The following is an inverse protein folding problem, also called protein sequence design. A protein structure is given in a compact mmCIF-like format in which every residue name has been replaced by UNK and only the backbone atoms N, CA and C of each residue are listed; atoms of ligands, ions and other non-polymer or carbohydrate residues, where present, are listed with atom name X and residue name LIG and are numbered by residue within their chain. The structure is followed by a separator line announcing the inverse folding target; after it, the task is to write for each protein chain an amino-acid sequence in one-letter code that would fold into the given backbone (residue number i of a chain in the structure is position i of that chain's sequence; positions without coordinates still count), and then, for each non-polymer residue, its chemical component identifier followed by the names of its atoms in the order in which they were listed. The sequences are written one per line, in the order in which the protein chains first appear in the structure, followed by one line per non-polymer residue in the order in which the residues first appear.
data_IF_228795532812
#
_entry.id   IF_228795532812
#
_cell.length_a   1.000
_cell.length_b   1.000
_cell.length_c   1.000
_cell.angle_alpha   90.00
_cell.angle_beta   90.00
_cell.angle_gamma   90.00
#
_symmetry.space_group_name_H-M   'P 1'
#
loop_
_entity.id
_entity.type
_entity.pdbx_description
1 polymer ?
#
# COMPACT_ATOMS: atom_id res chain seq x y z
N UNK A 1 15.58 9.99 9.59
CA UNK A 1 15.40 11.24 8.71
C UNK A 1 13.85 11.74 8.53
N UNK A 2 13.38 12.94 8.70
CA UNK A 2 11.81 13.52 8.58
C UNK A 2 12.45 14.48 6.89
N UNK A 3 11.41 13.97 6.49
CA UNK A 3 10.96 14.62 5.05
C UNK A 3 9.67 15.65 5.11
N UNK A 4 9.42 16.40 5.56
CA UNK A 4 8.09 17.50 5.34
C UNK A 4 7.23 17.36 3.62
N UNK A 5 5.98 17.07 3.80
CA UNK A 5 5.87 17.27 2.55
C UNK A 5 4.99 18.07 2.63
N UNK A 6 4.89 19.89 2.33
CA UNK A 6 4.53 21.38 2.46
C UNK A 6 3.11 21.21 2.20
N UNK A 7 2.59 20.47 1.28
CA UNK A 7 1.33 20.63 0.51
C UNK A 7 0.10 19.78 1.45
N UNK A 8 0.59 18.96 2.28
CA UNK A 8 -0.87 18.42 2.62
C UNK A 8 -0.47 17.96 4.00
N UNK A 9 0.63 18.14 4.71
CA UNK A 9 0.74 18.28 6.40
C UNK A 9 1.17 17.24 6.66
N UNK A 10 1.44 16.37 5.84
CA UNK A 10 2.07 14.79 6.01
C UNK A 10 3.44 15.13 6.58
N UNK A 11 4.05 14.74 7.65
CA UNK A 11 5.28 14.34 7.76
C UNK A 11 5.71 12.70 7.27
N UNK A 12 6.69 12.51 6.69
CA UNK A 12 7.34 11.68 6.75
C UNK A 12 8.54 11.17 7.53
N UNK A 13 8.53 10.65 8.08
CA UNK A 13 9.39 9.90 8.93
C UNK A 13 10.25 9.04 8.89
N UNK A 14 11.37 9.19 8.18
CA UNK A 14 12.28 7.94 8.47
C UNK A 14 12.85 7.42 9.45
N UNK A 15 12.19 6.24 9.69
CA UNK A 15 13.20 5.25 11.15
C UNK A 15 13.50 4.69 10.76
N UNK A 16 15.01 3.76 10.93
CA UNK A 16 15.94 3.15 10.72
C UNK A 16 17.41 3.41 11.19
N UNK A 17 17.97 2.62 12.01
CA UNK A 17 19.06 2.84 11.99
C UNK A 17 19.64 1.68 10.86
N UNK A 18 19.74 2.24 10.33
CA UNK A 18 20.65 1.67 9.18
C UNK A 18 22.18 1.17 9.44
N UNK A 19 21.58 -0.44 10.04
CA UNK A 19 22.01 -1.56 10.34
C UNK A 19 22.42 -2.02 9.09
N UNK A 20 23.72 -2.20 8.57
CA UNK A 20 24.63 -2.38 7.25
C UNK A 20 24.15 -3.77 7.19
N UNK A 21 22.87 -4.33 7.19
CA UNK A 21 22.53 -5.32 6.69
C UNK A 21 22.70 -5.36 4.88
N UNK A 22 22.49 -4.60 4.18
CA UNK A 22 22.57 -3.83 2.79
C UNK A 22 23.99 -3.47 2.47
N UNK A 23 24.66 -4.40 2.69
CA UNK A 23 26.50 -4.74 2.36
C UNK A 23 26.86 -3.71 1.34
N UNK A 24 27.48 -2.52 1.96
CA UNK A 24 28.68 -1.41 1.19
C UNK A 24 27.96 -0.52 0.96
N UNK A 25 26.81 0.77 1.01
CA UNK A 25 26.07 1.52 0.71
C UNK A 25 26.94 2.49 2.33
N UNK A 26 27.60 3.46 1.18
CA UNK A 26 27.73 4.52 2.21
C UNK A 26 26.18 5.31 2.71
N UNK A 27 26.67 5.60 3.87
CA UNK A 27 25.33 6.66 4.58
C UNK A 27 24.51 7.70 3.59
N UNK A 28 25.53 8.42 2.98
CA UNK A 28 25.18 9.39 1.97
C UNK A 28 24.41 8.83 0.76
N UNK A 29 25.09 7.55 -0.10
CA UNK A 29 23.90 6.80 -0.98
C UNK A 29 22.85 6.22 -0.63
N UNK A 30 22.79 6.04 0.67
CA UNK A 30 21.53 5.54 1.52
C UNK A 30 19.96 6.48 1.20
N UNK A 31 20.77 7.86 1.81
CA UNK A 31 20.37 9.02 2.20
C UNK A 31 19.56 9.43 0.89
N UNK A 32 20.50 9.94 -0.01
CA UNK A 32 19.92 10.01 -1.56
C UNK A 32 18.71 8.86 -2.02
N UNK A 33 19.21 7.75 -1.93
CA UNK A 33 17.81 6.75 -2.39
C UNK A 33 16.70 6.88 -1.57
N UNK A 34 16.59 7.05 0.04
CA UNK A 34 15.73 7.59 0.62
C UNK A 34 14.54 8.67 0.32
N UNK A 35 15.53 9.89 -0.28
CA UNK A 35 15.03 10.77 -0.53
C UNK A 35 14.14 11.30 -2.29
N UNK A 36 14.41 10.17 -2.48
CA UNK A 36 14.21 9.50 -4.15
C UNK A 36 12.94 8.86 -4.12
N UNK A 37 12.84 7.58 -3.08
CA UNK A 37 11.75 6.85 -2.69
C UNK A 37 10.82 7.97 -2.21
N UNK A 38 11.09 8.94 -1.52
CA UNK A 38 9.81 9.58 -0.45
C UNK A 38 9.12 10.39 -1.32
N UNK A 39 9.90 10.81 -2.57
CA UNK A 39 9.64 11.64 -3.86
C UNK A 39 8.21 10.91 -4.38
N UNK A 40 8.92 9.66 -4.73
CA UNK A 40 7.90 8.65 -5.63
C UNK A 40 7.09 8.38 -5.03
N UNK A 41 7.07 8.49 -3.42
CA UNK A 41 5.76 8.15 -2.49
C UNK A 41 5.12 9.28 -2.65
N UNK A 42 5.64 10.55 -2.69
CA UNK A 42 4.71 11.62 -2.04
C UNK A 42 3.92 11.57 -3.86
N UNK A 43 5.05 12.01 -5.13
CA UNK A 43 3.90 11.34 -6.11
C UNK A 43 2.96 10.81 -6.39
N UNK A 44 2.71 9.58 -5.67
CA UNK A 44 1.75 8.82 -5.50
C UNK A 44 0.67 8.90 -4.77
N UNK A 45 0.97 9.62 -3.65
CA UNK A 45 -0.50 10.09 -2.96
C UNK A 45 -0.61 11.52 -3.37
N UNK A 46 -0.12 11.89 -4.26
CA UNK A 46 -0.42 13.03 -5.70
C UNK A 46 -1.71 12.73 -6.43
N UNK A 47 -1.01 11.59 -7.18
CA UNK A 47 -1.71 10.60 -7.90
C UNK A 47 -3.20 10.66 -7.82
N UNK A 48 -2.91 9.68 -6.16
CA UNK A 48 -4.27 9.22 -5.40
C UNK A 48 -5.21 9.94 -5.72
N UNK A 49 -4.67 11.39 -4.88
CA UNK A 49 -5.45 12.43 -4.41
C UNK A 49 -6.54 13.12 -5.73
N UNK A 50 -5.81 12.88 -6.89
CA UNK A 50 -5.63 13.79 -8.10
C UNK A 50 -7.04 12.75 -9.27
N UNK A 51 -6.80 11.18 -9.16
CA UNK A 51 -7.25 10.58 -10.03
C UNK A 51 -8.59 9.90 -9.12
N UNK A 52 -8.35 9.31 -7.44
CA UNK A 52 -9.24 8.58 -7.07
C UNK A 52 -10.31 9.42 -5.86
N UNK A 53 -11.30 9.50 -6.15
CA UNK A 53 -12.13 10.50 -4.99
C UNK A 53 -11.91 9.86 -3.70
N UNK A 54 -12.03 8.66 -3.67
CA UNK A 54 -12.71 7.53 -2.66
C UNK A 54 -10.91 7.34 -1.86
N UNK A 55 -10.15 7.18 -2.24
CA UNK A 55 -8.74 6.87 -1.43
C UNK A 55 -7.84 8.42 -1.01
N UNK A 56 -8.23 9.05 -2.66
CA UNK A 56 -7.94 10.51 -1.98
C UNK A 56 -8.70 11.25 -0.63
N UNK A 57 -9.83 10.95 -0.38
CA UNK A 57 -10.76 11.56 0.51
C UNK A 57 -9.92 11.00 1.71
N UNK A 58 -9.09 10.32 2.23
CA UNK A 58 -8.30 9.67 3.27
C UNK A 58 -7.06 10.28 3.70
N UNK A 59 -6.49 10.97 2.64
CA UNK A 59 -5.77 12.42 2.63
C UNK A 59 -6.18 13.46 2.67
N UNK A 60 -7.40 14.05 2.35
CA UNK A 60 -8.20 15.38 2.28
C UNK A 60 -8.57 15.58 3.53
N UNK A 61 -9.00 14.14 3.84
CA UNK A 61 -10.26 14.26 5.60
C UNK A 61 -8.79 13.84 6.57
N UNK A 62 -7.79 14.07 6.08
CA UNK A 62 -6.70 13.74 7.26
C UNK A 62 -7.23 12.51 7.82
N UNK A 63 -7.99 11.80 7.32
CA UNK A 63 -7.62 10.22 8.11
C UNK A 63 -6.52 9.42 8.30
N UNK A 64 -5.67 9.66 6.59
CA UNK A 64 -3.87 9.15 7.09
C UNK A 64 -3.18 10.83 6.98
N UNK A 65 -3.12 10.95 7.96
CA UNK A 65 -2.17 12.13 8.40
C UNK A 65 -0.51 12.06 8.76
N UNK A 66 -0.19 11.03 8.37
CA UNK A 66 1.46 10.40 8.18
C UNK A 66 2.21 9.46 7.27
N UNK A 67 2.60 9.67 7.08
CA UNK A 67 3.49 8.44 5.78
C UNK A 67 4.92 8.07 6.71
N UNK A 68 5.08 6.98 7.01
CA UNK A 68 6.60 6.54 7.63
C UNK A 68 7.02 5.78 6.99
N UNK A 69 8.19 5.69 6.08
CA UNK A 69 9.27 5.34 5.99
C UNK A 69 10.15 4.53 6.49
N UNK A 70 10.68 3.01 6.37
CA UNK A 70 11.47 1.81 7.59
C UNK A 70 12.47 1.36 6.47
N UNK A 71 13.66 1.49 6.48
CA UNK A 71 14.72 0.57 6.47
C UNK A 71 14.97 -1.16 7.56
N UNK A 72 13.61 -2.03 7.56
CA UNK A 72 14.22 -3.59 8.39
C UNK A 72 14.41 -4.12 7.55
N UNK A 73 15.45 -4.69 7.64
CA UNK A 73 15.70 -5.93 6.16
C UNK A 73 15.28 -7.42 6.53
N UNK A 74 15.08 -7.59 8.07
CA UNK A 74 14.57 -8.83 8.40
C UNK A 74 13.16 -8.63 8.66
N UNK A 75 12.37 -7.67 8.29
CA UNK A 75 10.83 -8.19 8.04
C UNK A 75 10.05 -8.40 6.88
N UNK A 76 8.78 -8.98 7.14
CA UNK A 76 8.02 -10.00 6.28
C UNK A 76 7.33 -8.83 5.52
N UNK A 77 6.94 -7.54 5.72
CA UNK A 77 6.31 -6.97 5.10
C UNK A 77 6.72 -5.35 4.27
N UNK A 78 6.11 -5.36 3.30
CA UNK A 78 6.77 -3.76 2.48
C UNK A 78 5.81 -2.52 2.73
N UNK A 79 4.63 -3.17 3.25
CA UNK A 79 3.19 -2.10 3.58
C UNK A 79 2.64 -2.20 4.83
N UNK A 80 2.21 -1.29 5.72
CA UNK A 80 1.29 -1.60 6.57
C UNK A 80 0.22 -0.13 6.74
N UNK A 81 -1.10 -0.63 7.15
CA UNK A 81 -1.82 0.80 7.70
C UNK A 81 -1.83 0.62 9.43
N UNK A 82 -1.70 1.53 9.95
CA UNK A 82 -1.61 1.23 11.12
C UNK A 82 -2.56 2.70 11.79
N UNK A 83 -2.92 2.40 13.00
CA UNK A 83 -4.17 3.49 13.29
C UNK A 83 -3.63 4.16 15.14
N UNK A 84 -3.85 5.55 15.17
CA UNK A 84 -3.59 5.70 16.59
C UNK A 84 -4.70 5.44 17.59
N UNK A 85 -4.21 5.19 18.90
CA UNK A 85 -4.93 4.54 19.85
C UNK A 85 -6.68 5.22 20.04
N UNK A 86 -6.58 6.13 18.90
CA UNK A 86 -8.41 6.58 19.04
C UNK A 86 -9.17 6.51 17.81
N UNK A 87 -8.17 5.61 17.04
CA UNK A 87 -8.89 5.37 15.27
C UNK A 87 -9.04 6.68 14.56
N UNK A 88 -8.94 7.80 14.82
CA UNK A 88 -9.51 9.16 13.92
C UNK A 88 -8.55 9.74 13.27
N UNK A 89 -7.17 8.95 13.27
CA UNK A 89 -5.80 8.99 12.74
C UNK A 89 -5.20 7.70 12.09
N UNK A 90 -4.84 8.19 10.52
CA UNK A 90 -3.94 6.67 9.72
C UNK A 90 -2.76 6.89 9.57
N UNK A 91 -1.28 6.16 10.05
CA UNK A 91 -0.26 6.31 9.47
C UNK A 91 0.03 5.04 8.25
N UNK A 92 0.34 4.92 6.74
CA UNK A 92 1.03 4.13 6.57
C UNK A 92 2.53 4.15 6.89
N UNK A 93 2.61 2.77 6.85
CA UNK A 93 4.42 2.78 7.37
C UNK A 93 4.55 1.73 5.63
N UNK A 94 5.70 2.27 5.21
CA UNK A 94 6.46 1.74 4.14
C UNK A 94 7.75 1.40 4.36
N UNK A 95 8.10 0.05 4.50
CA UNK A 95 9.62 -0.76 4.54
C UNK A 95 10.15 -0.69 3.31
N UNK A 96 11.02 0.61 3.13
CA UNK A 96 12.04 0.54 2.15
C UNK A 96 12.90 -0.60 1.41
N UNK A 97 13.35 -1.70 2.53
CA UNK A 97 14.76 -2.47 2.61
C UNK A 97 14.55 -3.22 1.71
N UNK A 98 13.13 -4.14 1.21
CA UNK A 98 12.88 -4.65 0.16
C UNK A 98 13.30 -4.06 -1.18
N UNK A 99 12.86 -2.28 -1.56
CA UNK A 99 13.20 -1.24 -2.55
C UNK A 99 14.36 -1.37 -3.09
N UNK A 100 15.33 -0.77 -1.51
CA UNK A 100 16.74 -0.86 -2.03
C UNK A 100 17.08 -1.79 -2.53
N UNK A 101 16.90 -2.90 -1.91
CA UNK A 101 17.18 -4.32 -2.53
C UNK A 101 17.47 -4.51 -4.12
N UNK A 102 16.07 -4.48 -4.49
CA UNK A 102 15.52 -4.24 -6.05
C UNK A 102 16.18 -3.10 -6.82
N UNK A 103 16.49 -2.04 -5.77
CA UNK A 103 16.96 -0.77 -6.85
C UNK A 103 18.51 -1.37 -7.26
N UNK A 104 18.96 -1.52 -5.97
CA UNK A 104 20.69 -2.63 -5.98
C UNK A 104 21.18 -3.45 -6.83
N UNK A 105 20.10 -4.16 -7.02
CA UNK A 105 20.12 -5.30 -8.34
C UNK A 105 19.61 -4.73 -9.79
N UNK A 106 19.57 -3.50 -9.57
CA UNK A 106 19.95 -2.80 -11.04
C UNK A 106 18.06 -2.57 -11.65
N UNK A 107 17.15 -3.13 -10.86
CA UNK A 107 15.59 -2.87 -10.99
C UNK A 107 15.45 -1.56 -11.73
N UNK A 108 14.65 -1.28 -12.64
CA UNK A 108 14.28 0.13 -13.62
C UNK A 108 13.76 0.68 -12.23
N UNK A 109 13.95 2.04 -12.76
CA UNK A 109 13.35 3.28 -11.65
C UNK A 109 11.64 3.16 -11.82
N UNK A 110 11.20 3.37 -13.09
CA UNK A 110 9.76 3.02 -13.49
C UNK A 110 9.10 2.28 -12.62
N UNK A 111 9.73 0.98 -12.31
CA UNK A 111 8.91 -0.76 -12.17
C UNK A 111 9.27 -0.26 -10.45
N UNK A 112 10.03 0.67 -10.42
CA UNK A 112 10.14 0.87 -8.55
C UNK A 112 9.15 1.74 -7.93
N UNK A 113 9.03 2.83 -8.71
CA UNK A 113 7.99 3.50 -8.75
C UNK A 113 6.30 3.19 -8.55
N UNK A 114 6.50 2.21 -9.72
CA UNK A 114 5.49 1.35 -10.02
C UNK A 114 4.68 0.49 -8.76
N UNK A 115 5.64 -0.32 -8.03
CA UNK A 115 5.92 -1.29 -7.07
C UNK A 115 5.57 -0.01 -5.56
N UNK A 116 6.05 1.10 -5.62
CA UNK A 116 5.78 1.81 -4.55
C UNK A 116 4.49 2.83 -4.21
N UNK A 117 3.73 2.96 -5.66
CA UNK A 117 2.66 3.18 -5.41
C UNK A 117 1.38 1.80 -6.02
N UNK A 118 1.96 0.63 -5.64
CA UNK A 118 0.85 -0.36 -5.23
C UNK A 118 0.85 -0.20 -3.89
N UNK A 119 2.31 -0.18 -3.47
CA UNK A 119 2.32 -0.46 -1.92
C UNK A 119 1.52 0.68 -1.52
N UNK A 120 1.73 1.68 -1.81
CA UNK A 120 0.77 3.20 -1.11
C UNK A 120 -0.29 2.71 -1.26
N UNK A 121 -1.10 2.54 -2.76
CA UNK A 121 -2.63 1.96 -3.45
C UNK A 121 -3.06 1.36 -1.83
N UNK A 122 -2.45 0.08 -1.39
CA UNK A 122 -3.10 -1.17 -0.72
C UNK A 122 -3.32 -0.60 0.45
N UNK A 123 -2.27 0.02 1.36
CA UNK A 123 -2.37 0.73 2.29
C UNK A 123 -3.40 1.54 2.36
N UNK A 124 -3.35 1.94 1.68
CA UNK A 124 -4.62 3.26 1.73
C UNK A 124 -6.05 2.68 1.59
N UNK A 125 -6.29 1.71 0.68
CA UNK A 125 -7.45 1.18 0.90
C UNK A 125 -7.50 0.38 1.87
N UNK A 126 -6.89 -0.18 2.56
CA UNK A 126 -6.90 -0.63 4.18
C UNK A 126 -7.58 0.30 4.66
N UNK A 127 -7.51 1.66 4.85
CA UNK A 127 -7.23 2.78 5.49
C UNK A 127 -9.33 2.94 5.21
N UNK A 128 -9.39 3.26 3.79
CA UNK A 128 -10.83 3.03 3.47
C UNK A 128 -11.85 2.49 3.82
N UNK A 129 -11.16 0.93 3.96
CA UNK A 129 -12.34 0.10 4.47
C UNK A 129 -12.57 0.09 5.70
N UNK A 130 -11.87 0.64 6.61
CA UNK A 130 -11.92 0.64 8.16
C UNK A 130 -13.00 1.98 7.77
N UNK A 131 -12.50 3.01 7.00
CA UNK A 131 -13.31 4.15 7.43
C UNK A 131 -14.73 4.48 7.15
N UNK A 132 -15.11 3.26 6.33
CA UNK A 132 -16.02 3.10 5.56
C UNK A 132 -16.88 1.83 6.23
N UNK A 133 -17.24 1.51 7.13
CA UNK A 133 -17.89 0.16 7.60
C UNK A 133 -19.00 0.06 6.74
N UNK A 134 -19.87 0.76 6.63
CA UNK A 134 -21.26 0.73 5.89
C UNK A 134 -21.16 0.28 4.58
N UNK A 135 -20.01 0.81 3.92
CA UNK A 135 -19.98 -0.09 2.60
C UNK A 135 -19.09 -1.54 2.48
N UNK A 136 -18.20 -1.70 3.59
CA UNK A 136 -17.79 -2.77 3.70
C UNK A 136 -18.44 -4.14 3.79
N UNK A 137 -19.49 -3.98 4.62
CA UNK A 137 -20.30 -4.81 5.02
C UNK A 137 -20.39 -5.75 4.08
N UNK A 138 -21.40 -5.15 2.99
CA UNK A 138 -22.05 -6.26 1.86
C UNK A 138 -20.84 -7.04 1.22
N UNK A 139 -19.91 -5.74 0.74
CA UNK A 139 -18.44 -6.23 0.10
C UNK A 139 -18.04 -7.66 0.73
N UNK A 140 -17.91 -7.52 2.43
CA UNK A 140 -17.03 -8.75 3.20
C UNK A 140 -18.30 -10.20 2.95
N UNK A 141 -19.34 -10.03 2.92
CA UNK A 141 -20.02 -11.04 2.66
C UNK A 141 -20.12 -11.78 0.59
N UNK A 142 -20.06 -10.79 0.53
CA UNK A 142 -19.76 -11.12 -1.35
C UNK A 142 -18.66 -12.27 -1.21
N UNK A 143 -17.19 -11.12 -1.00
CA UNK A 143 -16.25 -11.43 -0.91
C UNK A 143 -15.78 -12.87 -0.10
N UNK A 144 -16.55 -13.07 0.92
CA UNK A 144 -16.10 -14.36 1.11
C UNK A 144 -17.04 -15.64 1.07
N UNK A 145 -18.37 -15.05 0.21
CA UNK A 145 -18.96 -16.34 -0.90
C UNK A 145 -18.31 -16.81 -1.76
N UNK A 146 -17.15 -15.53 -2.04
CA UNK A 146 -16.74 -16.22 -3.71
C UNK A 146 -15.29 -16.92 -2.96
N UNK A 147 -14.57 -16.96 -1.84
CA UNK A 147 -13.55 -17.07 -1.01
C UNK A 147 -12.36 -17.85 -2.28
N UNK A 148 -12.00 -17.26 -3.20
CA UNK A 148 -11.19 -17.48 -4.54
C UNK A 148 -9.63 -16.06 -3.74
N UNK A 149 -8.62 -16.87 -3.89
CA UNK A 149 -7.28 -15.70 -4.38
C UNK A 149 -7.75 -15.29 -5.91
N UNK A 150 -6.40 -13.90 -5.74
CA UNK A 150 -6.17 -13.53 -6.78
C UNK A 150 -4.85 -13.27 -7.18
N UNK A 151 -4.07 -13.45 -6.39
CA UNK A 151 -2.86 -13.49 -7.03
C UNK A 151 -2.18 -14.24 -5.92
N UNK A 152 -0.65 -14.40 -6.43
CA UNK A 152 0.03 -15.13 -5.46
C UNK A 152 0.48 -14.85 -4.21
N UNK A 153 0.05 -13.48 -3.71
CA UNK A 153 0.16 -12.95 -2.23
C UNK A 153 -1.14 -13.76 -1.24
N UNK A 154 -2.29 -13.90 -2.04
CA UNK A 154 -3.61 -14.32 -1.64
C UNK A 154 -3.94 -15.76 -1.56
N UNK A 155 -3.22 -16.19 -2.65
CA UNK A 155 -3.30 -17.72 -2.58
C UNK A 155 -2.13 -18.02 -1.29
N UNK A 156 -0.91 -17.00 -1.10
CA UNK A 156 -0.35 -18.07 0.20
C UNK A 156 -0.66 -17.85 1.13
N UNK A 157 -1.74 -17.17 1.49
CA UNK A 157 -2.07 -16.39 3.18
C UNK A 157 -3.61 -16.77 3.12
N UNK A 158 -4.65 -17.53 1.98
CA UNK A 158 -5.73 -17.63 2.12
C UNK A 158 -5.98 -18.66 3.62
N UNK A 159 -5.39 -19.84 4.32
CA UNK A 159 -5.99 -20.16 5.00
C UNK A 159 -5.16 -19.12 6.21
N UNK A 160 -4.69 -18.63 6.29
CA UNK A 160 -3.70 -17.86 7.79
C UNK A 160 -4.78 -16.78 8.09
N UNK A 161 -5.77 -16.40 6.67
CA UNK A 161 -6.48 -15.21 7.07
C UNK A 161 -8.03 -15.54 7.95
N UNK A 162 -8.47 -14.51 8.71
CA UNK A 162 -9.39 -14.70 9.07
C UNK A 162 -10.40 -13.90 8.23
N UNK A 163 -11.99 -13.90 7.82
CA UNK A 163 -12.55 -13.79 7.00
C UNK A 163 -12.85 -12.40 6.97
N UNK A 164 -12.72 -11.51 8.20
CA UNK A 164 -12.50 -10.23 8.10
C UNK A 164 -11.88 -9.53 7.41
N UNK A 165 -9.96 -10.03 7.26
CA UNK A 165 -9.13 -10.05 7.23
C UNK A 165 -8.85 -10.29 5.62
N UNK A 166 -9.47 -11.44 5.06
CA UNK A 166 -9.36 -12.09 3.90
C UNK A 166 -10.61 -11.00 3.53
N UNK A 167 -11.49 -10.45 3.45
CA UNK A 167 -12.44 -9.62 2.33
C UNK A 167 -11.51 -8.22 2.23
N UNK A 168 -10.56 -7.66 3.45
CA UNK A 168 -10.12 -6.41 3.78
C UNK A 168 -8.55 -6.46 2.46
N UNK A 169 -8.36 -7.36 2.79
CA UNK A 169 -6.64 -7.60 1.83
C UNK A 169 -7.42 -8.30 0.05
N UNK A 170 -8.16 -8.80 0.18
CA UNK A 170 -9.09 -9.04 -1.13
C UNK A 170 -9.84 -6.98 -1.49
N UNK A 171 -9.70 -6.37 -0.95
CA UNK A 171 -10.14 -5.32 -1.21
C UNK A 171 -8.97 -4.52 -1.58
N UNK A 172 -7.97 -4.83 -0.95
CA UNK A 172 -7.03 -3.47 -1.13
C UNK A 172 -6.21 -4.40 -1.86
N UNK A 173 -5.83 -5.53 -2.56
CA UNK A 173 -5.75 -6.14 -4.18
C UNK A 173 -6.36 -5.71 -5.50
N UNK A 174 -7.26 -5.35 -4.90
CA UNK A 174 -8.08 -4.95 -6.25
C UNK A 174 -7.93 -3.59 -6.53
N UNK A 175 -7.56 -3.28 -5.64
CA UNK A 175 -7.19 -1.75 -5.67
C UNK A 175 -6.03 -1.54 -6.40
N UNK A 176 -4.76 -2.08 -5.81
CA UNK A 176 -3.67 -2.31 -6.64
C UNK A 176 -3.66 -2.16 -8.32
N UNK A 177 -5.04 -3.37 -8.76
CA UNK A 177 -5.15 -3.75 -10.18
C UNK A 177 -6.16 -2.69 -10.85
N UNK A 178 -6.93 -1.81 -9.83
CA UNK A 178 -7.89 -1.12 -10.79
C UNK A 178 -7.48 0.45 -10.55
N UNK A 179 -6.78 0.55 -9.30
CA UNK A 179 -5.99 2.04 -9.21
C UNK A 179 -4.47 2.57 -9.57
N UNK A 180 -3.56 1.81 -8.91
CA UNK A 180 -2.02 1.52 -9.33
C UNK A 180 -1.78 0.76 -10.43
N UNK A 181 -3.12 0.38 -11.64
CA UNK A 181 -2.80 -0.68 -12.68
C UNK A 181 -1.86 -1.36 -12.47
N UNK A 182 -1.75 -2.33 -11.43
CA UNK A 182 -1.10 -3.46 -11.35
C UNK A 182 -0.99 -4.21 -12.82
N UNK A 183 0.25 -5.02 -13.25
CA UNK A 183 -0.02 -5.63 -14.02
C UNK A 183 -0.52 -7.19 -14.21
N UNK A 184 -1.71 -7.52 -14.97
CA UNK A 184 -2.34 -8.80 -14.93
C UNK A 184 -2.00 -9.89 -14.90
N UNK A 185 -0.39 -9.82 -15.44
CA UNK A 185 0.34 -11.00 -15.41
C UNK A 185 0.05 -11.26 -14.03
N UNK A 186 0.23 -10.90 -12.76
CA UNK A 186 0.08 -10.99 -11.37
C UNK A 186 -1.13 -11.83 -10.90
N UNK A 187 -2.49 -11.73 -11.77
CA UNK A 187 -3.90 -12.36 -11.71
C UNK A 187 -3.64 -13.71 -12.16
N UNK A 188 -3.58 -14.21 -10.60
CA UNK A 188 -3.59 -15.76 -10.96
C UNK A 188 -5.23 -16.62 -10.96
N UNK A 189 -6.19 -15.90 -11.03
CA UNK A 189 -7.27 -16.35 -11.09
C UNK A 189 -8.43 -15.15 -12.25
N UNK A 190 -8.13 -15.40 -13.01
CA UNK A 190 -9.23 -14.39 -13.81
C UNK A 190 -10.49 -14.09 -13.88
N UNK A 191 -11.23 -15.21 -13.55
CA UNK A 191 -12.56 -15.58 -13.46
C UNK A 191 -12.63 -14.70 -12.06
N UNK A 192 -12.60 -15.04 -11.10
CA UNK A 192 -12.25 -14.55 -9.33
C UNK A 192 -12.14 -13.11 -9.51
N UNK A 193 -11.53 -12.64 -10.29
CA UNK A 193 -10.63 -10.93 -10.78
C UNK A 193 -12.10 -10.37 -11.11
N UNK A 194 -12.86 -11.00 -12.36
CA UNK A 194 -13.87 -10.15 -13.04
C UNK A 194 -14.95 -10.56 -11.73
N UNK A 195 -15.21 -10.88 -11.12
CA UNK A 195 -16.25 -11.19 -10.34
C UNK A 195 -15.96 -9.97 -8.98
N UNK A 196 -14.44 -10.21 -8.31
CA UNK A 196 -14.42 -9.28 -7.63
C UNK A 196 -14.70 -7.68 -8.02
N UNK A 197 -13.91 -7.70 -9.62
CA UNK A 197 -13.96 -6.28 -9.94
C UNK A 197 -15.41 -5.97 -10.06
N UNK A 198 -16.63 -6.82 -10.06
CA UNK A 198 -18.11 -6.04 -10.24
C UNK A 198 -18.41 -5.69 -9.11
N UNK A 199 -17.98 -6.33 -8.23
CA UNK A 199 -18.07 -5.78 -6.32
C UNK A 199 -17.78 -4.96 -6.39
N UNK A 200 -16.61 -4.60 -6.85
CA UNK A 200 -15.32 -3.12 -6.26
C UNK A 200 -15.99 -1.99 -7.05
N UNK A 201 -16.41 -2.16 -8.64
CA UNK A 201 -17.09 -0.86 -9.27
C UNK A 201 -18.76 -0.98 -8.07
N UNK A 202 -19.39 -1.79 -7.89
CA UNK A 202 -20.51 -1.62 -7.71
C UNK A 202 -20.46 -0.61 -5.51
N UNK A 203 -19.45 -1.44 -5.55
CA UNK A 203 -19.16 -0.13 -3.81
C UNK A 203 -18.49 0.95 -3.99
N UNK A 204 -17.78 1.41 -5.02
CA UNK A 204 -17.33 2.74 -5.18
C UNK A 204 -18.36 3.71 -6.11
N UNK A 205 -19.15 3.17 -6.31
CA UNK A 205 -20.47 4.03 -7.68
C UNK A 205 -20.91 4.83 -6.42
#
# INVERSE_FOLDING_TARGET
MVVQFKELGIVFNGYGSVKDDVGNYKTASLEKLFKRFASMIDDSVKTIIKENRDLGEMFSKRYINQVRCYNYAGADWSGRASYTNNMQRGVLQINLAHIVRMASAGMPQTRIRQILHEIVVHECAHMYYRFRPELTQEWSKAVIAIGKPIDDYSVSHKDKWSETLWANEIHSIMSEFLIARKDMKYCTDGKAYQEYKKLYIEMHS
#
